data_IF_128639613456
#
_entry.id   IF_128639613456
#
_cell.length_a   1.000
_cell.length_b   1.000
_cell.length_c   1.000
_cell.angle_alpha   90.00
_cell.angle_beta   90.00
_cell.angle_gamma   90.00
#
_symmetry.space_group_name_H-M   'P 1'
#
loop_
_entity.id
_entity.type
_entity.pdbx_description
1 polymer ?
#
# COMPACT_ATOMS: atom_id res chain seq x y z
N UNK A 1 -15.93 10.87 13.76
CA UNK A 1 -15.97 9.86 12.35
C UNK A 1 -16.80 8.71 12.69
N UNK A 2 -18.15 8.32 11.68
CA UNK A 2 -18.37 6.77 12.41
C UNK A 2 -17.98 5.96 11.57
N UNK A 3 -18.31 4.51 11.47
CA UNK A 3 -17.78 3.24 11.40
C UNK A 3 -18.14 3.01 10.08
N UNK A 4 -18.93 3.43 9.31
CA UNK A 4 -19.08 3.32 7.78
C UNK A 4 -18.02 4.44 6.90
N UNK A 5 -18.08 5.73 7.72
CA UNK A 5 -16.95 6.39 7.33
C UNK A 5 -15.37 6.10 7.34
N UNK A 6 -15.52 5.85 8.19
CA UNK A 6 -13.84 4.93 8.40
C UNK A 6 -13.40 3.89 7.52
N UNK A 7 -14.24 2.61 7.06
CA UNK A 7 -14.44 1.94 6.46
C UNK A 7 -14.64 2.27 4.88
N UNK A 8 -14.81 3.40 4.57
CA UNK A 8 -15.05 3.91 3.23
C UNK A 8 -13.67 4.87 3.20
N UNK A 9 -13.13 5.21 3.70
CA UNK A 9 -11.66 5.53 3.64
C UNK A 9 -10.58 4.86 3.53
N UNK A 10 -10.48 3.90 4.85
CA UNK A 10 -9.64 2.51 4.30
C UNK A 10 -9.69 1.94 3.18
N UNK A 11 -10.75 2.04 2.35
CA UNK A 11 -10.67 1.29 1.09
C UNK A 11 -10.26 2.35 0.07
N UNK A 12 -10.53 3.58 0.08
CA UNK A 12 -10.16 4.46 -1.11
C UNK A 12 -8.78 4.59 -0.48
N UNK A 13 -7.92 4.01 0.70
CA UNK A 13 -6.28 4.24 0.85
C UNK A 13 -6.08 3.16 0.19
N UNK A 14 -6.15 2.00 0.79
CA UNK A 14 -6.20 0.57 0.01
C UNK A 14 -5.99 0.24 -1.77
N UNK A 15 -7.12 0.81 -2.24
CA UNK A 15 -7.67 1.13 -3.47
C UNK A 15 -6.19 2.12 -4.75
N UNK A 16 -6.06 3.07 -3.08
CA UNK A 16 -4.66 4.05 -4.01
C UNK A 16 -3.25 3.21 -4.09
N UNK A 17 -3.25 2.91 -2.63
CA UNK A 17 -1.90 1.66 -2.68
C UNK A 17 -1.74 0.87 -3.53
N UNK A 18 -3.23 0.08 -3.59
CA UNK A 18 -2.69 -1.18 -4.98
C UNK A 18 -2.42 -0.57 -6.08
N UNK A 19 -2.81 0.53 -7.22
CA UNK A 19 -2.99 0.81 -7.93
C UNK A 19 -1.06 1.58 -7.92
N UNK A 20 -0.79 1.58 -7.35
CA UNK A 20 0.67 2.32 -7.19
C UNK A 20 1.74 0.79 -6.93
N UNK A 21 1.46 0.05 -6.38
CA UNK A 21 2.20 -0.82 -6.38
C UNK A 21 3.46 -1.43 -7.18
N UNK A 22 2.97 -2.05 -8.25
CA UNK A 22 4.26 -2.05 -9.51
C UNK A 22 4.92 -0.97 -9.57
N UNK A 23 4.73 0.23 -9.44
CA UNK A 23 5.38 1.51 -9.74
C UNK A 23 6.34 1.93 -8.58
N UNK A 24 6.05 1.87 -7.40
CA UNK A 24 6.85 1.63 -5.91
C UNK A 24 7.52 0.61 -5.86
N UNK A 25 7.01 -0.77 -6.34
CA UNK A 25 8.26 -1.83 -6.22
C UNK A 25 9.18 -1.72 -7.10
N UNK A 26 8.89 -0.87 -8.47
CA UNK A 26 9.80 -0.79 -9.71
C UNK A 26 11.10 0.02 -9.07
N UNK A 27 10.19 1.13 -8.32
CA UNK A 27 11.30 2.42 -8.04
C UNK A 27 12.19 2.00 -7.03
N UNK A 28 11.80 0.58 -6.20
CA UNK A 28 12.88 -0.06 -5.41
C UNK A 28 13.98 -1.12 -5.89
N UNK A 29 13.53 -1.67 -6.65
CA UNK A 29 14.20 -2.61 -7.81
C UNK A 29 13.84 -4.13 -6.89
N UNK A 30 12.66 -3.81 -6.57
CA UNK A 30 12.25 -5.51 -5.52
C UNK A 30 11.11 -6.31 -5.83
N UNK A 31 11.71 -7.43 -5.98
CA UNK A 31 10.91 -8.35 -6.51
C UNK A 31 9.32 -8.47 -5.39
N UNK A 32 8.70 -9.22 -6.43
CA UNK A 32 7.09 -9.33 -5.43
C UNK A 32 7.75 -10.61 -4.48
N UNK A 33 8.52 -11.22 -4.56
CA UNK A 33 8.79 -12.44 -3.47
C UNK A 33 9.60 -11.86 -2.36
N UNK A 34 10.51 -11.04 -2.49
CA UNK A 34 11.28 -9.86 -1.37
C UNK A 34 10.27 -9.43 -0.98
N UNK A 35 9.39 -8.35 -1.41
CA UNK A 35 8.56 -7.70 -0.72
C UNK A 35 7.46 -8.51 0.04
N UNK A 36 6.90 -9.83 -0.45
CA UNK A 36 6.11 -10.36 0.21
C UNK A 36 6.66 -10.83 1.77
N UNK A 37 8.12 -11.13 1.66
CA UNK A 37 8.54 -11.65 2.58
C UNK A 37 8.63 -10.60 3.65
N UNK A 38 9.54 -9.32 3.43
CA UNK A 38 9.36 -8.58 4.32
C UNK A 38 8.07 -8.05 4.81
N UNK A 39 6.97 -7.92 4.48
CA UNK A 39 5.63 -7.57 4.93
C UNK A 39 5.02 -8.75 5.24
N UNK A 40 5.74 -9.95 5.43
CA UNK A 40 4.67 -11.02 6.10
C UNK A 40 3.53 -11.47 5.69
N UNK A 41 3.35 -11.78 4.20
CA UNK A 41 2.27 -12.68 3.39
C UNK A 41 3.21 -13.57 2.29
N UNK A 42 2.67 -14.61 1.72
CA UNK A 42 2.87 -15.00 0.89
C UNK A 42 3.44 -14.82 -0.19
N UNK A 43 3.90 -15.00 -1.06
CA UNK A 43 4.24 -14.46 -2.48
C UNK A 43 2.94 -14.43 -3.35
N UNK A 44 2.44 -15.66 -3.17
CA UNK A 44 1.13 -15.76 -4.02
C UNK A 44 -0.35 -14.97 -3.40
N UNK A 45 -0.08 -14.26 -2.01
CA UNK A 45 -0.70 -13.79 -1.57
C UNK A 45 -0.39 -12.17 -2.52
N UNK A 46 0.40 -11.81 -2.35
CA UNK A 46 1.13 -10.60 -2.34
C UNK A 46 0.63 -10.01 -4.38
N UNK A 47 0.56 -11.14 -5.16
CA UNK A 47 0.69 -11.85 -6.52
C UNK A 47 -0.73 -11.04 -6.70
N UNK A 48 -1.67 -11.50 -6.24
CA UNK A 48 -3.32 -11.86 -6.19
C UNK A 48 -3.50 -10.06 -6.10
N UNK A 49 -3.10 -9.44 -4.76
CA UNK A 49 -3.13 -8.05 -4.32
C UNK A 49 -2.85 -7.52 -5.53
N UNK A 50 -2.14 -7.39 -5.99
CA UNK A 50 -1.25 -6.53 -7.14
C UNK A 50 -1.95 -6.29 -8.21
N UNK A 51 -2.52 -8.15 -8.60
CA UNK A 51 -3.15 -7.87 -10.08
C UNK A 51 -4.76 -7.94 -9.92
N UNK A 52 -4.90 -7.07 -8.30
CA UNK A 52 -6.09 -6.82 -8.04
C UNK A 52 -7.49 -7.58 -8.28
N UNK A 53 -6.97 -9.17 -8.01
CA UNK A 53 -7.97 -10.06 -8.01
C UNK A 53 -8.03 -10.56 -6.37
N UNK A 54 -7.42 -9.35 -5.82
CA UNK A 54 -7.50 -10.17 -4.21
C UNK A 54 -7.77 -8.70 -3.32
N UNK A 55 -8.34 -7.89 -2.39
CA UNK A 55 -7.85 -6.98 -1.79
C UNK A 55 -7.07 -7.27 -0.54
N UNK A 56 -6.49 -6.46 -0.56
CA UNK A 56 -5.30 -6.39 0.71
C UNK A 56 -6.17 -6.13 1.98
N UNK A 57 -5.95 -6.54 3.20
CA UNK A 57 -6.21 -6.41 4.48
C UNK A 57 -5.38 -5.28 4.60
N UNK A 58 -6.57 -4.24 5.97
CA UNK A 58 -6.01 -3.17 6.96
C UNK A 58 -4.92 -3.24 7.09
N UNK A 59 -4.23 -4.70 7.76
CA UNK A 59 -2.82 -4.90 8.44
C UNK A 59 -2.07 -5.15 7.33
N UNK A 60 -2.19 -5.76 6.40
CA UNK A 60 -1.14 -5.73 5.10
C UNK A 60 -1.15 -4.19 4.43
N UNK A 61 -1.98 -3.73 4.61
CA UNK A 61 -1.72 -2.18 4.11
C UNK A 61 -0.90 -1.58 4.84
N UNK A 62 -1.50 -1.14 6.14
CA UNK A 62 -0.45 -0.60 6.77
C UNK A 62 1.22 -0.82 7.27
N UNK A 63 1.39 -2.77 7.03
CA UNK A 63 2.76 -2.97 6.62
C UNK A 63 3.45 -2.57 5.08
N UNK A 64 3.08 -2.65 4.46
CA UNK A 64 3.39 -1.96 2.80
C UNK A 64 3.49 -0.66 3.04
N UNK A 65 2.57 0.25 3.60
CA UNK A 65 3.00 1.61 4.10
C UNK A 65 3.64 1.75 4.41
N UNK A 66 4.59 0.96 5.47
CA UNK A 66 5.16 1.54 6.28
C UNK A 66 6.67 0.76 5.75
N UNK A 67 6.21 0.03 4.60
CA UNK A 67 7.78 -0.59 3.92
C UNK A 67 8.36 0.69 3.35
N UNK A 68 7.04 1.12 2.48
CA UNK A 68 7.82 2.32 1.32
C UNK A 68 8.17 3.46 1.69
N UNK A 69 7.31 3.47 3.02
CA UNK A 69 8.19 4.87 3.96
C UNK A 69 8.91 4.95 4.16
N UNK A 70 9.27 3.43 4.48
CA UNK A 70 11.36 3.77 4.75
C UNK A 70 11.97 3.51 3.90
N UNK A 71 11.48 3.69 2.91
CA UNK A 71 12.63 3.90 1.69
C UNK A 71 12.29 5.64 1.18
N UNK A 72 13.66 6.37 0.87
CA UNK A 72 13.18 7.97 0.51
C UNK A 72 12.87 7.77 -0.63
N UNK A 73 13.34 7.16 -1.52
CA UNK A 73 12.68 7.09 -3.04
C UNK A 73 10.94 6.58 -3.23
N UNK A 74 10.31 5.94 -2.55
CA UNK A 74 8.96 5.14 -2.46
C UNK A 74 8.31 6.59 -1.55
N UNK A 75 9.01 7.01 -0.16
CA UNK A 75 8.31 7.78 0.53
C UNK A 75 7.99 9.53 -0.24
N UNK A 76 8.89 9.44 -1.03
CA UNK A 76 9.02 11.13 -1.73
C UNK A 76 7.74 10.51 -2.91
N UNK A 77 8.15 9.41 -3.87
CA UNK A 77 6.66 8.95 -4.95
C UNK A 77 4.80 9.18 -4.16
N UNK A 78 4.99 8.69 -2.84
CA UNK A 78 3.65 8.69 -1.95
C UNK A 78 3.12 10.05 -2.02
N UNK A 79 4.70 11.04 -1.52
CA UNK A 79 4.19 12.53 -1.36
C UNK A 79 3.54 13.04 -2.78
N UNK A 80 4.02 12.41 -3.71
CA UNK A 80 4.30 13.30 -5.20
C UNK A 80 2.42 13.40 -4.94
N UNK A 81 2.10 11.93 -5.53
CA UNK A 81 0.88 11.48 -5.45
C UNK A 81 -0.17 11.97 -4.74
N UNK A 82 0.26 12.66 -3.18
CA UNK A 82 -0.60 13.32 -2.44
C UNK A 82 -1.51 12.33 -1.50
N UNK A 83 -0.88 11.37 -1.73
CA UNK A 83 -1.70 9.98 -0.69
C UNK A 83 -1.46 10.60 1.10
N UNK A 84 -0.83 10.96 1.75
CA UNK A 84 -1.48 11.93 3.09
C UNK A 84 -2.45 12.55 2.90
N UNK A 85 -2.86 13.61 2.09
CA UNK A 85 -3.51 14.28 1.66
C UNK A 85 -4.76 13.67 2.07
N UNK A 86 -5.51 12.82 1.30
CA UNK A 86 -6.49 11.66 1.21
C UNK A 86 -6.91 10.97 2.56
N UNK A 87 -6.84 11.17 3.42
CA UNK A 87 -7.27 10.05 4.13
C UNK A 87 -7.82 10.65 6.04
N UNK A 88 -7.63 9.46 6.81
CA UNK A 88 -7.29 9.50 8.38
C UNK A 88 -6.06 9.90 8.36
N UNK A 89 -4.93 10.20 7.77
CA UNK A 89 -3.90 10.38 8.01
C UNK A 89 -3.16 12.24 7.62
N UNK A 90 -4.30 12.87 6.98
CA UNK A 90 -4.05 14.26 7.14
C UNK A 90 -5.22 15.12 8.13
N UNK A 91 -4.62 15.77 9.34
CA UNK A 91 -5.45 16.94 9.89
C UNK A 91 -6.74 17.46 9.58
#
# INVERSE_FOLDING_TARGET
MDKEELTVQREVLINILTSELPVLRAKMGISQEDISQRVGISRQTYSLIESKKQKMTWVTFMALLAFFENNEGTKQLLNAIGFFKNSAFSE
#
